data_IF_607142089504
#
_entry.id   IF_607142089504
#
_cell.length_a   1.000
_cell.length_b   1.000
_cell.length_c   1.000
_cell.angle_alpha   90.00
_cell.angle_beta   90.00
_cell.angle_gamma   90.00
#
_symmetry.space_group_name_H-M   'P 1'
#
loop_
_entity.id
_entity.type
_entity.pdbx_description
1 polymer ?
#
# COMPACT_ATOMS: atom_id res chain seq x y z
N UNK A 1 -35.26 77.99 32.86
CA UNK A 1 -35.31 76.71 32.50
C UNK A 1 -34.66 76.28 31.12
N UNK A 2 -33.44 75.04 31.47
CA UNK A 2 -33.04 74.30 30.19
C UNK A 2 -33.76 73.75 29.47
N UNK A 3 -33.94 74.03 28.31
CA UNK A 3 -34.81 73.12 27.42
C UNK A 3 -34.57 71.58 27.19
N UNK A 4 -34.94 70.86 27.92
CA UNK A 4 -35.20 69.30 27.32
C UNK A 4 -35.55 68.60 25.82
N UNK A 5 -35.63 69.70 25.04
CA UNK A 5 -35.76 69.02 23.67
C UNK A 5 -34.73 68.33 22.76
N UNK A 6 -33.40 68.54 22.81
CA UNK A 6 -32.35 68.02 22.95
C UNK A 6 -32.51 66.51 23.22
N UNK A 7 -32.47 66.11 24.01
CA UNK A 7 -32.49 64.79 24.78
C UNK A 7 -33.82 63.80 24.19
N UNK A 8 -35.09 64.46 24.09
CA UNK A 8 -36.10 63.53 23.49
C UNK A 8 -35.46 63.64 22.06
N UNK A 9 -35.36 64.25 21.23
CA UNK A 9 -34.66 64.56 19.77
C UNK A 9 -33.71 63.38 19.06
N UNK A 10 -32.85 63.24 20.23
CA UNK A 10 -31.77 62.23 20.16
C UNK A 10 -32.20 60.81 20.74
N UNK A 11 -32.92 60.77 21.71
CA UNK A 11 -33.84 59.23 21.52
C UNK A 11 -34.20 58.88 20.79
N UNK A 12 -34.82 59.63 19.81
CA UNK A 12 -36.09 59.30 18.62
C UNK A 12 -35.12 58.59 17.57
N UNK A 13 -33.84 59.75 17.25
CA UNK A 13 -33.81 59.13 15.83
C UNK A 13 -32.31 57.76 16.96
N UNK A 14 -32.11 57.96 17.90
CA UNK A 14 -31.31 56.05 18.60
C UNK A 14 -32.03 55.33 18.34
N UNK A 15 -33.36 55.37 18.55
CA UNK A 15 -34.27 54.27 18.23
C UNK A 15 -34.27 54.15 16.95
N UNK A 16 -35.00 55.13 16.54
CA UNK A 16 -34.73 54.77 14.75
C UNK A 16 -33.62 54.16 13.84
N UNK A 17 -32.87 54.56 14.39
CA UNK A 17 -31.29 54.21 14.22
C UNK A 17 -31.29 52.62 14.56
N UNK A 18 -31.57 51.97 15.72
CA UNK A 18 -31.80 50.98 15.93
C UNK A 18 -33.08 50.02 15.43
N UNK A 19 -34.17 50.57 15.47
CA UNK A 19 -35.01 49.76 14.60
C UNK A 19 -35.09 49.56 12.83
N UNK A 20 -33.98 49.65 12.30
CA UNK A 20 -33.23 49.83 11.24
C UNK A 20 -31.94 49.13 11.25
N UNK A 21 -31.23 49.23 11.70
CA UNK A 21 -29.79 48.29 11.86
C UNK A 21 -29.93 47.08 12.72
N UNK A 22 -30.91 46.77 13.56
CA UNK A 22 -30.72 45.73 14.31
C UNK A 22 -31.75 44.48 13.59
N UNK A 23 -32.74 44.99 12.89
CA UNK A 23 -33.24 43.56 11.81
C UNK A 23 -31.95 43.15 10.46
N UNK A 24 -31.46 44.35 10.12
CA UNK A 24 -30.62 43.94 8.75
C UNK A 24 -29.41 43.58 9.53
N UNK A 25 -28.74 43.56 10.77
CA UNK A 25 -27.62 42.90 11.16
C UNK A 25 -28.04 41.33 11.82
N UNK A 26 -29.71 41.01 11.89
CA UNK A 26 -30.05 39.62 12.36
C UNK A 26 -30.61 39.02 11.29
N UNK A 27 -30.67 39.81 9.87
CA UNK A 27 -30.71 39.67 8.60
C UNK A 27 -29.47 38.66 7.97
N UNK A 28 -28.44 39.22 8.26
CA UNK A 28 -27.70 38.95 7.74
C UNK A 28 -26.53 37.94 8.19
N UNK A 29 -26.88 38.31 9.20
CA UNK A 29 -26.33 37.09 10.78
C UNK A 29 -27.20 35.55 10.40
N UNK A 30 -28.08 35.74 9.70
CA UNK A 30 -29.20 34.56 9.69
C UNK A 30 -28.83 33.36 8.06
N UNK A 31 -28.34 34.78 7.51
CA UNK A 31 -27.91 34.41 5.89
C UNK A 31 -26.53 34.26 5.59
N UNK A 32 -25.67 34.62 6.46
CA UNK A 32 -24.31 33.97 6.26
C UNK A 32 -24.35 32.67 6.61
N UNK A 33 -24.61 31.46 7.32
CA UNK A 33 -24.56 30.47 8.05
C UNK A 33 -25.55 29.88 6.58
N UNK A 34 -26.33 30.25 6.70
CA UNK A 34 -27.60 29.50 5.29
C UNK A 34 -26.40 29.42 3.85
N UNK A 35 -25.79 30.64 3.53
CA UNK A 35 -25.41 31.08 2.58
C UNK A 35 -23.60 30.09 2.71
N UNK A 36 -23.24 30.10 3.51
CA UNK A 36 -22.00 28.96 3.99
C UNK A 36 -22.55 27.35 3.57
N UNK A 37 -23.29 27.38 3.85
CA UNK A 37 -23.92 25.77 3.26
C UNK A 37 -23.75 25.67 2.23
N UNK A 38 -24.13 26.10 1.08
CA UNK A 38 -24.32 26.82 -0.16
C UNK A 38 -23.19 26.37 -0.77
N UNK A 39 -22.20 26.83 -0.10
CA UNK A 39 -20.55 26.61 -0.67
C UNK A 39 -20.54 24.78 -0.91
N UNK A 40 -19.35 24.59 -2.41
CA UNK A 40 -19.09 23.13 -2.37
C UNK A 40 -18.58 22.49 -1.65
N UNK A 41 -19.09 21.47 -0.77
CA UNK A 41 -18.99 20.60 0.11
C UNK A 41 -17.52 19.74 0.09
N UNK A 42 -16.39 20.88 0.08
CA UNK A 42 -14.62 20.77 0.56
C UNK A 42 -14.83 19.72 1.44
N UNK A 43 -14.85 17.97 1.43
CA UNK A 43 -14.04 17.41 2.40
C UNK A 43 -12.50 17.85 2.79
N UNK A 44 -12.35 18.12 3.39
CA UNK A 44 -10.72 18.37 3.86
C UNK A 44 -10.22 17.19 4.30
N UNK A 45 -9.70 16.04 3.84
CA UNK A 45 -9.47 15.00 3.86
C UNK A 45 -8.10 14.97 4.88
N UNK A 46 -8.28 14.73 6.09
CA UNK A 46 -7.10 15.22 6.65
C UNK A 46 -5.73 13.83 7.19
N UNK A 47 -4.94 13.57 6.95
CA UNK A 47 -4.14 12.12 7.56
C UNK A 47 -4.00 12.94 9.46
N UNK A 48 -3.97 11.65 10.03
CA UNK A 48 -4.05 11.92 11.60
C UNK A 48 -3.05 10.90 12.08
N UNK A 49 -2.56 11.28 13.53
CA UNK A 49 -1.98 10.73 14.18
C UNK A 49 -2.49 10.77 15.82
N UNK A 50 -2.34 9.60 16.24
CA UNK A 50 -3.08 9.40 17.59
C UNK A 50 -2.51 8.68 18.76
N UNK A 51 -1.81 8.88 19.73
CA UNK A 51 -1.38 8.01 20.71
C UNK A 51 -1.83 8.02 21.83
N UNK A 52 -2.38 6.86 22.61
CA UNK A 52 -2.79 6.83 24.09
C UNK A 52 -1.75 5.69 24.46
N UNK A 53 -1.47 6.40 25.86
CA UNK A 53 -1.13 5.86 26.88
C UNK A 53 -1.72 5.61 27.97
N UNK A 54 -1.58 4.11 28.40
CA UNK A 54 -2.07 3.95 29.67
C UNK A 54 -1.47 3.25 30.66
N UNK A 55 -1.19 3.34 31.88
CA UNK A 55 -1.27 2.77 33.03
C UNK A 55 -1.41 1.78 33.38
N UNK A 56 -1.09 0.15 33.03
CA UNK A 56 -2.10 -1.01 34.11
C UNK A 56 -0.99 -1.54 34.59
N UNK A 57 -1.30 -1.04 35.93
CA UNK A 57 -0.76 -1.70 36.99
C UNK A 57 0.77 -1.28 37.49
N UNK A 58 1.38 -0.43 36.57
CA UNK A 58 2.78 -0.27 36.33
C UNK A 58 3.74 -0.67 35.15
N UNK A 59 2.36 -1.01 34.15
CA UNK A 59 3.41 -1.40 32.97
C UNK A 59 2.33 -0.31 32.21
N UNK A 60 3.26 0.22 31.16
CA UNK A 60 2.50 1.42 30.38
C UNK A 60 2.34 0.84 29.12
N UNK A 61 1.14 0.78 28.71
CA UNK A 61 0.64 0.24 27.38
C UNK A 61 0.51 1.78 26.04
N UNK A 62 1.19 1.57 25.11
CA UNK A 62 0.97 2.35 24.39
C UNK A 62 0.36 1.74 23.05
N UNK A 63 -0.57 2.85 22.86
CA UNK A 63 -1.15 2.64 21.42
C UNK A 63 -1.42 3.61 20.22
N UNK A 64 -0.61 3.82 19.17
CA UNK A 64 -0.61 4.28 18.41
C UNK A 64 -1.32 4.13 17.41
N UNK A 65 -2.38 5.08 16.48
CA UNK A 65 -3.44 5.38 15.43
C UNK A 65 -2.82 6.23 14.57
N UNK A 66 -2.15 6.19 13.00
CA UNK A 66 -2.06 6.56 12.24
C UNK A 66 -2.89 6.43 10.87
N UNK A 67 -3.46 7.90 10.57
CA UNK A 67 -4.75 7.62 9.46
C UNK A 67 -3.62 8.56 8.19
N UNK A 68 -3.52 8.20 6.76
CA UNK A 68 -3.08 8.16 5.85
C UNK A 68 -4.03 8.29 4.96
N UNK A 69 -4.22 9.47 3.90
CA UNK A 69 -5.15 9.41 2.83
C UNK A 69 -3.95 9.42 1.41
N UNK A 70 -3.92 8.92 0.48
CA UNK A 70 -3.27 8.56 -0.89
C UNK A 70 -4.51 8.55 -2.06
N UNK A 71 -3.91 9.56 -3.10
CA UNK A 71 -4.94 9.33 -4.16
C UNK A 71 -3.68 9.01 -5.54
N UNK A 72 -4.29 7.37 -6.03
CA UNK A 72 -3.38 7.12 -7.17
C UNK A 72 -4.00 6.69 -8.05
N UNK A 73 -3.73 6.34 -9.45
CA UNK A 73 -3.75 6.08 -10.49
C UNK A 73 -3.16 4.52 -10.91
N UNK A 74 -4.29 3.57 -10.80
CA UNK A 74 -3.73 1.79 -10.80
C UNK A 74 -3.72 1.40 -12.00
N UNK A 75 -3.04 0.87 -12.69
CA UNK A 75 -3.12 0.28 -14.05
C UNK A 75 -3.87 -1.22 -13.30
N UNK A 76 -5.35 -1.44 -14.18
CA UNK A 76 -5.70 -2.38 -13.94
C UNK A 76 -6.02 -3.12 -15.47
N UNK A 77 -5.73 -4.20 -15.19
CA UNK A 77 -5.83 -5.66 -16.61
C UNK A 77 -7.22 -5.44 -16.94
N UNK A 78 -6.94 -5.21 -18.14
CA UNK A 78 -8.46 -5.07 -18.89
C UNK A 78 -9.35 -3.94 -19.22
N UNK A 79 -8.74 -3.04 -18.35
CA UNK A 79 -9.40 -1.33 -18.24
C UNK A 79 -8.28 -0.83 -19.73
N UNK A 80 -8.96 0.04 -20.57
CA UNK A 80 -8.13 0.87 -21.28
C UNK A 80 -6.97 2.20 -20.74
N UNK A 81 -7.98 2.95 -19.60
CA UNK A 81 -7.53 3.48 -18.68
C UNK A 81 -7.28 3.27 -17.02
N UNK A 82 -5.71 4.14 -16.70
CA UNK A 82 -5.88 3.67 -15.08
C UNK A 82 -6.94 4.14 -14.30
N UNK A 83 -7.34 2.95 -13.49
CA UNK A 83 -8.09 3.22 -12.24
C UNK A 83 -7.53 4.20 -11.60
N UNK A 84 -8.65 5.72 -11.33
CA UNK A 84 -8.03 6.35 -10.38
C UNK A 84 -8.41 6.07 -8.74
N UNK A 85 -7.82 5.87 -7.82
CA UNK A 85 -8.06 5.13 -6.48
C UNK A 85 -8.24 6.71 -5.03
N UNK A 86 -9.04 6.31 -4.10
CA UNK A 86 -8.64 7.15 -3.01
C UNK A 86 -8.27 6.12 -2.65
N UNK A 87 -7.24 5.70 -1.42
CA UNK A 87 -7.09 5.38 -0.36
C UNK A 87 -6.85 5.63 0.71
N UNK A 88 -7.39 5.08 1.48
CA UNK A 88 -7.36 5.59 3.38
C UNK A 88 -6.59 4.03 4.18
N UNK A 89 -4.98 4.19 4.36
CA UNK A 89 -4.41 3.50 5.35
C UNK A 89 -4.68 4.14 6.57
N UNK A 90 -4.88 2.78 7.17
CA UNK A 90 -4.58 2.45 8.56
C UNK A 90 -3.94 1.68 9.00
N UNK A 91 -2.75 2.38 10.24
CA UNK A 91 -2.13 1.78 10.58
C UNK A 91 -2.09 1.96 12.49
N UNK A 92 -2.29 0.49 13.17
CA UNK A 92 -2.29 0.72 14.78
C UNK A 92 -0.99 0.04 15.08
N UNK A 93 -0.04 0.25 15.68
CA UNK A 93 0.64 0.26 16.32
C UNK A 93 0.55 -0.01 18.28
N UNK A 94 1.38 -0.90 18.83
CA UNK A 94 1.77 -0.60 20.51
C UNK A 94 2.21 -1.71 20.94
N UNK A 95 2.42 -0.93 22.18
CA UNK A 95 3.35 -2.42 23.18
C UNK A 95 2.90 -3.63 23.20
N UNK A 96 1.60 -3.88 23.11
CA UNK A 96 0.52 -4.66 23.45
C UNK A 96 0.04 -5.87 22.76
N UNK A 97 0.30 -5.83 21.55
CA UNK A 97 -0.54 -6.36 19.96
C UNK A 97 0.73 -6.02 18.66
N UNK A 98 0.71 -7.42 18.16
CA UNK A 98 1.05 -7.05 16.57
C UNK A 98 0.20 -6.09 16.28
N UNK A 99 1.17 -5.25 15.16
CA UNK A 99 0.76 -4.09 14.41
C UNK A 99 -0.59 -4.27 13.34
N UNK A 100 -1.60 -3.91 13.04
CA UNK A 100 -2.60 -4.15 12.51
C UNK A 100 -2.62 -2.86 11.42
N UNK A 101 -2.58 -3.16 10.10
CA UNK A 101 -2.93 -2.69 8.54
C UNK A 101 -4.14 -2.58 7.87
N UNK A 102 -4.44 -1.86 7.79
CA UNK A 102 -6.06 -1.87 6.86
C UNK A 102 -5.90 -0.72 6.04
N UNK A 103 -6.13 -0.76 4.60
CA UNK A 103 -6.03 -0.38 3.42
C UNK A 103 -7.41 -0.49 3.12
N UNK A 104 -8.18 0.56 2.85
CA UNK A 104 -9.18 0.83 2.05
C UNK A 104 -9.30 1.30 0.96
N UNK A 105 -10.15 1.36 -0.41
CA UNK A 105 -10.21 1.84 -1.55
C UNK A 105 -11.25 2.14 -2.19
N UNK A 106 -11.10 3.77 -2.52
CA UNK A 106 -12.15 3.70 -3.07
C UNK A 106 -12.29 4.32 -4.67
N UNK A 107 -13.37 3.79 -4.92
CA UNK A 107 -12.98 4.56 -7.11
C UNK A 107 -13.38 6.13 -7.13
N UNK A 108 -12.49 7.20 -7.31
CA UNK A 108 -12.43 8.41 -7.58
C UNK A 108 -12.70 8.96 -8.60
N UNK A 109 -14.47 8.78 -8.62
CA UNK A 109 -15.30 9.02 -9.88
C UNK A 109 -16.82 10.25 -8.94
N UNK A 110 -16.47 11.21 -9.87
CA UNK A 110 -17.69 11.93 -9.49
C UNK A 110 -18.67 11.61 -7.83
N UNK A 111 -19.27 12.64 -7.35
CA UNK A 111 -18.80 12.67 -5.64
C UNK A 111 -18.13 11.44 -5.06
N UNK A 112 -16.70 11.81 -4.21
CA UNK A 112 -16.63 10.63 -3.37
C UNK A 112 -17.24 11.05 -2.48
N UNK A 113 -18.32 9.67 -2.21
CA UNK A 113 -18.84 9.21 -1.06
C UNK A 113 -18.43 7.95 0.06
N UNK A 114 -17.35 9.19 0.56
CA UNK A 114 -17.05 7.42 1.80
C UNK A 114 -17.82 6.78 3.03
N UNK A 115 -18.97 7.26 2.72
CA UNK A 115 -19.87 6.43 3.20
C UNK A 115 -20.47 5.27 2.88
N UNK A 116 -20.41 5.36 1.34
CA UNK A 116 -20.32 4.07 0.66
C UNK A 116 -19.19 2.80 1.07
N UNK A 117 -19.73 1.41 0.82
CA UNK A 117 -18.46 0.63 0.95
C UNK A 117 -17.18 0.63 0.29
N UNK A 118 -15.80 0.35 0.37
CA UNK A 118 -14.85 0.54 -0.67
C UNK A 118 -15.20 -0.46 -1.55
N UNK A 119 -14.27 -0.53 -2.59
CA UNK A 119 -14.07 -1.83 -3.82
C UNK A 119 -13.65 -2.39 -2.99
N UNK A 120 -12.69 -2.21 -2.39
CA UNK A 120 -11.89 -3.55 -1.55
C UNK A 120 -11.54 -3.04 -0.39
N UNK A 121 -11.24 -3.83 0.78
CA UNK A 121 -10.08 -3.69 2.11
C UNK A 121 -9.41 -4.80 2.14
N UNK A 122 -8.13 -4.37 2.13
CA UNK A 122 -6.86 -5.05 3.06
C UNK A 122 -6.91 -4.91 4.24
N UNK A 123 -6.96 -6.35 5.13
CA UNK A 123 -6.65 -6.63 6.48
C UNK A 123 -5.69 -7.34 6.38
N UNK A 124 -4.61 -6.62 7.03
CA UNK A 124 -3.21 -7.77 7.74
C UNK A 124 -2.57 -6.86 8.69
N UNK A 125 -1.98 -7.65 9.46
CA UNK A 125 -0.92 -7.87 10.46
C UNK A 125 0.50 -7.54 10.28
N UNK A 126 0.79 -6.33 10.49
CA UNK A 126 2.11 -5.96 10.24
C UNK A 126 2.57 -4.38 11.11
N UNK A 127 4.19 -4.09 11.06
CA UNK A 127 4.58 -3.18 12.07
C UNK A 127 4.35 -1.30 10.87
N UNK A 128 5.19 -1.53 9.46
CA UNK A 128 4.80 -0.59 8.60
C UNK A 128 4.20 -1.16 7.42
N UNK A 129 3.56 0.16 6.32
CA UNK A 129 2.88 -0.22 5.52
C UNK A 129 3.28 0.96 4.49
N UNK A 130 3.14 0.70 3.19
CA UNK A 130 3.99 1.30 2.33
C UNK A 130 3.17 1.27 1.25
N UNK A 131 2.92 2.36 0.03
CA UNK A 131 2.06 2.40 -1.05
C UNK A 131 3.71 2.99 -2.14
N UNK A 132 3.53 2.01 -2.83
CA UNK A 132 4.81 2.28 -4.30
C UNK A 132 4.29 2.62 -5.08
N UNK A 133 5.05 3.35 -5.52
CA UNK A 133 4.59 4.08 -7.71
C UNK A 133 4.65 2.94 -8.82
N UNK A 134 5.16 1.65 -8.01
CA UNK A 134 4.87 0.24 -9.14
C UNK A 134 3.36 0.04 -8.69
N UNK A 135 2.26 0.46 -8.47
CA UNK A 135 1.26 0.12 -8.27
C UNK A 135 0.85 -1.33 -6.81
N UNK A 136 1.42 -1.39 -6.11
CA UNK A 136 1.66 -2.48 -5.17
C UNK A 136 1.59 -1.37 -3.61
N UNK A 137 0.77 -2.26 -3.13
CA UNK A 137 0.89 -1.65 -1.55
C UNK A 137 1.65 -3.11 -0.63
N UNK A 138 2.63 -2.58 0.31
CA UNK A 138 3.42 -3.49 0.42
C UNK A 138 3.07 -2.92 2.43
N UNK A 139 3.24 -4.43 2.74
CA UNK A 139 3.17 -4.98 4.30
C UNK A 139 4.30 -5.72 4.91
N UNK A 140 5.13 -4.83 6.32
CA UNK A 140 6.24 -5.86 6.59
C UNK A 140 5.72 -6.30 8.09
N UNK A 141 6.13 -7.61 8.40
CA UNK A 141 5.71 -8.07 9.53
C UNK A 141 7.33 -8.93 9.77
N UNK A 142 7.83 -8.62 10.88
CA UNK A 142 8.89 -8.97 11.45
C UNK A 142 10.22 -9.57 10.38
N UNK A 143 10.05 -8.45 9.25
CA UNK A 143 11.25 -8.61 8.55
C UNK A 143 10.89 -9.46 7.05
N UNK A 144 9.56 -9.79 7.19
CA UNK A 144 8.86 -10.65 5.81
C UNK A 144 7.96 -9.31 5.46
N UNK A 145 8.25 -9.65 4.33
CA UNK A 145 6.99 -8.25 3.51
C UNK A 145 6.44 -9.02 2.70
N UNK A 146 5.09 -8.54 2.25
CA UNK A 146 3.83 -8.89 1.82
C UNK A 146 3.38 -8.04 0.63
N UNK A 147 3.64 -8.58 -0.86
CA UNK A 147 2.60 -7.72 -1.98
C UNK A 147 1.17 -7.88 -1.68
N UNK A 148 0.78 -6.66 -2.15
CA UNK A 148 -0.69 -6.82 -2.17
C UNK A 148 -1.26 -6.23 -3.95
N UNK A 149 -1.50 -6.21 -4.42
CA UNK A 149 -2.14 -5.51 -5.85
C UNK A 149 -3.11 -4.30 -5.14
N UNK A 150 -2.64 -3.36 -5.60
CA UNK A 150 -3.97 -1.58 -5.66
C UNK A 150 -4.83 -1.60 -6.80
N UNK A 151 -5.03 -2.69 -7.64
CA UNK A 151 -6.02 -3.03 -8.95
C UNK A 151 -7.48 -3.63 -8.16
N UNK A 152 -7.15 -4.65 -7.22
CA UNK A 152 -8.10 -5.40 -6.85
C UNK A 152 -8.38 -5.73 -5.60
N UNK A 153 -7.41 -5.37 -4.20
CA UNK A 153 -6.71 -5.49 -2.84
C UNK A 153 -6.38 -7.29 -2.66
N UNK A 154 -5.96 -8.19 -4.09
CA UNK A 154 -5.20 -9.28 -3.69
C UNK A 154 -3.75 -9.58 -2.94
N UNK A 155 -3.70 -10.52 -2.42
CA UNK A 155 -2.42 -10.86 -1.66
C UNK A 155 -1.62 -11.10 -2.93
N UNK A 156 -0.73 -10.67 -3.65
CA UNK A 156 0.55 -11.29 -4.55
C UNK A 156 1.57 -12.18 -4.33
N UNK A 157 1.96 -11.65 -3.37
CA UNK A 157 3.27 -12.18 -2.92
C UNK A 157 4.07 -12.05 -1.49
N UNK A 158 4.65 -13.01 -0.37
CA UNK A 158 5.40 -12.73 0.58
C UNK A 158 6.90 -12.85 -0.30
N UNK A 159 8.42 -11.64 0.78
CA UNK A 159 9.42 -11.84 0.50
C UNK A 159 10.38 -11.58 1.15
N UNK A 160 10.82 -12.36 2.12
CA UNK A 160 12.00 -12.25 3.19
C UNK A 160 13.28 -11.44 3.05
N UNK A 161 13.36 -10.90 1.18
CA UNK A 161 14.18 -10.27 0.82
C UNK A 161 14.26 -9.04 -0.24
N UNK A 162 14.99 -7.83 0.15
CA UNK A 162 14.93 -6.50 -0.79
C UNK A 162 14.77 -7.28 -2.39
N UNK A 163 13.50 -6.34 -2.95
CA UNK A 163 12.69 -6.91 -4.49
C UNK A 163 13.71 -6.17 -4.90
N UNK A 164 13.48 -6.64 -6.32
CA UNK A 164 14.47 -6.39 -7.55
C UNK A 164 13.15 -6.11 -9.08
N UNK A 165 12.83 -4.74 -9.14
CA UNK A 165 12.12 -4.03 -10.08
C UNK A 165 12.65 -3.43 -10.71
N UNK A 166 12.50 -3.89 -12.49
CA UNK A 166 12.91 -3.28 -13.45
C UNK A 166 12.09 -2.75 -14.65
N UNK A 167 12.15 -2.16 -15.63
CA UNK A 167 10.74 -1.81 -16.41
C UNK A 167 11.34 -2.58 -17.83
N UNK A 168 10.28 -3.03 -18.68
CA UNK A 168 10.37 -3.45 -20.26
C UNK A 168 9.82 -1.96 -21.09
N UNK A 169 10.30 -1.84 -21.89
CA UNK A 169 9.90 -1.01 -23.20
C UNK A 169 8.31 -1.58 -23.45
N UNK A 170 7.58 -0.64 -23.68
CA UNK A 170 7.23 0.99 -23.35
C UNK A 170 6.91 1.71 -22.26
N UNK A 171 6.30 0.70 -21.14
CA UNK A 171 6.62 0.90 -19.81
C UNK A 171 5.84 -0.46 -18.62
N UNK A 172 6.27 -1.60 -18.95
CA UNK A 172 6.16 -2.79 -18.47
C UNK A 172 6.81 -2.64 -17.28
N UNK A 173 6.49 -2.28 -16.10
CA UNK A 173 6.95 -2.55 -15.06
C UNK A 173 6.98 -3.99 -14.42
N UNK A 174 8.19 -4.78 -13.45
CA UNK A 174 7.92 -5.71 -13.35
C UNK A 174 8.93 -5.51 -12.13
N UNK A 175 8.24 -6.92 -11.00
CA UNK A 175 9.23 -7.17 -9.97
C UNK A 175 9.52 -8.71 -9.76
N UNK A 176 11.03 -8.91 -9.52
CA UNK A 176 10.97 -10.18 -8.84
C UNK A 176 11.06 -10.26 -6.96
N UNK A 177 11.08 -11.12 -6.39
CA UNK A 177 10.58 -11.34 -4.88
C UNK A 177 11.24 -12.78 -4.87
N UNK A 178 11.68 -13.07 -3.89
CA UNK A 178 12.35 -14.11 -3.79
C UNK A 178 12.26 -14.24 -2.10
N UNK A 179 11.91 -15.21 -1.43
CA UNK A 179 11.05 -15.71 -0.15
C UNK A 179 11.75 -16.88 0.26
N UNK A 180 12.06 -17.67 1.21
CA UNK A 180 12.72 -18.48 1.98
C UNK A 180 11.74 -19.83 1.20
N UNK A 181 11.53 -20.90 1.04
CA UNK A 181 10.27 -21.90 0.65
C UNK A 181 10.16 -22.21 2.52
N UNK A 182 8.45 -22.09 2.53
CA UNK A 182 7.48 -22.25 4.04
C UNK A 182 8.02 -24.10 3.83
N UNK A 183 7.53 -24.27 5.20
CA UNK A 183 8.14 -25.56 5.71
C UNK A 183 7.52 -27.07 5.21
N UNK A 184 5.97 -26.61 4.81
CA UNK A 184 5.47 -27.36 3.91
C UNK A 184 6.31 -28.05 2.28
N UNK A 185 6.80 -27.27 1.72
CA UNK A 185 7.47 -27.04 0.45
C UNK A 185 9.08 -27.80 0.86
N UNK A 186 9.50 -28.21 1.99
CA UNK A 186 11.03 -28.53 2.69
C UNK A 186 10.83 -29.81 2.05
N UNK A 187 9.31 -30.24 2.60
CA UNK A 187 9.22 -32.41 2.02
C UNK A 187 9.66 -32.38 0.37
N UNK A 188 9.81 -31.23 -0.27
CA UNK A 188 9.97 -30.96 -1.72
C UNK A 188 11.09 -30.94 -2.22
N UNK A 189 12.36 -30.73 -1.05
CA UNK A 189 13.13 -29.83 -1.34
C UNK A 189 13.44 -28.79 -1.66
N UNK A 190 12.37 -28.30 -1.57
CA UNK A 190 12.19 -26.25 -1.44
C UNK A 190 13.15 -25.69 -1.01
N UNK A 191 14.28 -24.78 -1.59
CA UNK A 191 14.53 -23.70 -1.11
C UNK A 191 14.29 -22.28 -0.51
N UNK A 192 13.74 -22.27 -1.60
CA UNK A 192 13.24 -20.63 -1.87
C UNK A 192 12.14 -20.92 -3.19
N UNK A 193 11.57 -19.45 -3.32
CA UNK A 193 10.23 -19.30 -4.38
C UNK A 193 10.67 -17.91 -4.84
N UNK A 194 11.14 -18.04 -5.94
CA UNK A 194 11.27 -16.82 -7.02
C UNK A 194 9.68 -16.59 -7.85
N UNK A 195 9.31 -15.43 -6.79
CA UNK A 195 8.27 -14.66 -7.79
C UNK A 195 8.36 -13.79 -8.69
N UNK A 196 7.95 -13.41 -10.22
CA UNK A 196 7.72 -13.03 -10.67
C UNK A 196 6.66 -11.90 -11.26
N UNK A 197 6.08 -10.81 -11.17
CA UNK A 197 4.63 -10.39 -11.34
C UNK A 197 4.77 -9.09 -11.65
N UNK A 198 3.84 -8.61 -12.42
CA UNK A 198 3.55 -7.14 -13.00
C UNK A 198 2.77 -6.33 -11.72
N UNK A 199 2.42 -4.95 -11.87
CA UNK A 199 1.55 -4.41 -10.92
C UNK A 199 0.14 -5.02 -11.33
N UNK A 200 -0.37 -5.76 -9.84
CA UNK A 200 -1.52 -5.96 -9.84
C UNK A 200 -1.81 -7.56 -9.81
N UNK A 201 -1.26 -8.36 -10.83
CA UNK A 201 -0.91 -9.53 -10.83
C UNK A 201 0.82 -10.46 -10.48
N UNK A 202 0.69 -12.02 -10.28
CA UNK A 202 1.40 -12.78 -10.09
C UNK A 202 1.39 -13.33 -11.71
N UNK A 203 3.10 -13.05 -12.61
CA UNK A 203 3.17 -13.68 -13.81
C UNK A 203 3.29 -15.72 -13.47
N UNK A 204 4.69 -15.54 -12.54
CA UNK A 204 4.81 -17.32 -12.78
C UNK A 204 5.69 -17.29 -11.35
N UNK A 205 5.29 -18.12 -10.77
CA UNK A 205 6.28 -18.64 -9.56
C UNK A 205 6.83 -20.03 -9.79
N UNK A 206 8.44 -20.29 -8.88
CA UNK A 206 8.90 -20.93 -9.45
C UNK A 206 9.81 -21.19 -7.60
N UNK A 207 10.26 -23.11 -8.03
CA UNK A 207 10.18 -23.20 -6.92
C UNK A 207 12.32 -23.33 -7.24
N UNK A 208 13.11 -23.01 -6.29
CA UNK A 208 14.24 -23.31 -6.22
C UNK A 208 14.11 -24.59 -5.31
N UNK A 209 15.15 -26.06 -6.30
CA UNK A 209 14.84 -26.91 -5.29
C UNK A 209 16.28 -27.61 -5.38
N UNK A 210 16.76 -28.00 -4.32
CA UNK A 210 18.03 -29.13 -4.31
C UNK A 210 18.01 -30.26 -4.44
N UNK A 211 18.51 -30.80 -5.03
CA UNK A 211 18.57 -32.31 -4.85
C UNK A 211 18.81 -33.58 -3.83
N UNK A 212 20.34 -32.41 -2.42
CA UNK A 212 20.55 -32.85 -1.93
C UNK A 212 19.53 -32.40 -0.43
N UNK A 213 19.20 -33.32 0.47
CA UNK A 213 18.58 -32.85 1.26
C UNK A 213 19.47 -31.64 2.33
N UNK A 214 20.49 -32.12 2.15
CA UNK A 214 22.13 -31.65 3.82
C UNK A 214 22.38 -30.15 3.08
N UNK A 215 22.67 -30.15 1.46
CA UNK A 215 22.34 -29.10 0.95
C UNK A 215 21.67 -27.87 1.05
N UNK A 216 20.59 -28.46 0.67
CA UNK A 216 19.07 -27.70 0.65
C UNK A 216 18.94 -27.13 1.89
N UNK A 217 18.98 -27.74 2.94
CA UNK A 217 18.91 -26.94 4.61
C UNK A 217 20.40 -26.00 4.90
N UNK A 218 21.11 -26.12 4.35
CA UNK A 218 22.48 -24.84 4.46
C UNK A 218 22.13 -23.67 3.50
N UNK A 219 21.52 -23.79 2.30
CA UNK A 219 20.78 -23.28 1.47
C UNK A 219 19.68 -22.55 1.88
N UNK A 220 18.86 -22.87 2.67
CA UNK A 220 18.15 -22.34 3.39
C UNK A 220 18.22 -20.95 4.06
N UNK A 221 18.99 -21.72 5.00
CA UNK A 221 20.37 -20.70 6.02
C UNK A 221 20.93 -19.80 5.64
N UNK A 222 21.32 -19.84 4.32
CA UNK A 222 22.13 -18.20 3.63
C UNK A 222 21.04 -17.81 2.56
N UNK A 223 20.16 -18.64 2.54
CA UNK A 223 19.27 -18.02 0.86
C UNK A 223 18.86 -16.09 1.62
N UNK A 224 18.64 -15.62 3.17
CA UNK A 224 18.58 -14.81 3.50
C UNK A 224 19.51 -14.09 3.78
N UNK A 225 20.64 -14.34 3.28
CA UNK A 225 21.98 -13.42 3.11
C UNK A 225 22.24 -12.73 1.45
N UNK A 226 21.12 -13.46 0.53
CA UNK A 226 21.95 -13.92 -0.75
C UNK A 226 20.72 -12.31 -1.39
N UNK A 227 20.80 -11.52 -2.36
CA UNK A 227 19.73 -10.46 -2.64
C UNK A 227 19.93 -10.96 -4.44
N UNK A 228 18.42 -10.79 -5.04
CA UNK A 228 17.80 -10.42 -6.35
C UNK A 228 18.88 -9.79 -7.37
N UNK A 229 19.19 -9.66 -8.19
CA UNK A 229 19.69 -9.00 -9.12
C UNK A 229 19.14 -9.06 -10.69
N UNK A 230 18.96 -7.56 -11.32
CA UNK A 230 18.67 -8.17 -12.68
C UNK A 230 19.48 -6.97 -13.49
N UNK A 231 20.13 -7.40 -14.58
CA UNK A 231 20.60 -6.82 -15.96
C UNK A 231 20.43 -7.19 -16.80
N UNK A 232 21.08 -6.62 -18.06
CA UNK A 232 20.55 -6.46 -19.69
C UNK A 232 21.35 -7.35 -20.07
N UNK A 233 21.09 -8.35 -20.80
CA UNK A 233 22.29 -9.12 -21.20
C UNK A 233 22.97 -9.12 -22.64
N UNK A 234 23.93 -8.46 -23.08
CA UNK A 234 24.16 -7.75 -23.99
C UNK A 234 24.09 -9.09 -25.86
N UNK A 235 24.51 -9.84 -25.08
CA UNK A 235 24.83 -11.17 -26.23
C UNK A 235 22.90 -11.53 -26.94
N UNK A 236 21.76 -11.51 -25.93
CA UNK A 236 21.08 -12.09 -26.26
C UNK A 236 19.73 -11.06 -26.31
N UNK A 237 20.39 -10.00 -26.26
CA UNK A 237 19.05 -8.58 -26.09
C UNK A 237 18.14 -8.88 -24.47
N UNK A 238 18.05 -9.71 -23.85
CA UNK A 238 17.55 -10.31 -22.80
C UNK A 238 17.89 -9.41 -21.57
N UNK A 239 16.35 -9.48 -20.86
CA UNK A 239 16.82 -8.80 -19.40
C UNK A 239 17.16 -10.40 -17.92
N UNK A 240 18.03 -10.41 -17.52
CA UNK A 240 18.06 -11.98 -16.71
C UNK A 240 18.18 -11.46 -15.68
N UNK A 241 17.30 -12.00 -14.52
CA UNK A 241 17.25 -12.07 -12.73
C UNK A 241 18.43 -13.06 -12.87
N UNK A 242 19.42 -13.05 -12.10
CA UNK A 242 20.76 -13.68 -11.39
C UNK A 242 20.13 -13.93 -9.40
N UNK A 243 20.54 -14.99 -8.76
CA UNK A 243 20.69 -14.89 -7.00
C UNK A 243 21.71 -15.28 -7.39
N UNK A 244 22.81 -14.99 -7.34
CA UNK A 244 23.94 -15.33 -6.55
C UNK A 244 23.89 -16.11 -4.89
N UNK A 245 24.37 -17.62 -5.18
CA UNK A 245 24.85 -18.27 -4.11
C UNK A 245 25.92 -18.85 -3.89
N UNK A 246 25.99 -19.38 -2.78
CA UNK A 246 27.71 -19.82 -2.88
C UNK A 246 28.17 -21.07 -3.54
N UNK A 247 26.87 -21.61 -4.07
CA UNK A 247 27.01 -22.62 -5.00
C UNK A 247 27.08 -22.45 -6.07
N UNK A 248 27.39 -21.28 -7.03
CA UNK A 248 27.02 -20.75 -8.17
C UNK A 248 26.08 -20.03 -8.37
N UNK A 249 25.80 -18.73 -9.65
CA UNK A 249 24.93 -18.24 -9.45
C UNK A 249 23.22 -18.75 -10.24
N UNK A 250 22.03 -18.61 -9.82
CA UNK A 250 20.50 -19.26 -10.94
C UNK A 250 20.27 -17.95 -11.64
N UNK A 251 20.99 -18.17 -12.53
CA UNK A 251 19.90 -17.13 -13.49
C UNK A 251 18.95 -17.55 -14.30
N UNK A 252 18.12 -16.88 -14.25
CA UNK A 252 16.75 -16.63 -15.35
C UNK A 252 16.42 -15.64 -16.07
N UNK A 253 16.40 -15.96 -17.63
CA UNK A 253 16.00 -14.77 -18.46
C UNK A 253 14.84 -15.25 -18.58
N UNK A 254 14.21 -13.48 -18.46
CA UNK A 254 12.92 -13.02 -18.27
C UNK A 254 12.60 -11.60 -19.36
N UNK A 255 11.06 -11.82 -19.81
CA UNK A 255 10.19 -11.39 -20.68
C UNK A 255 9.22 -10.34 -19.93
N UNK A 256 8.88 -9.42 -20.94
CA UNK A 256 7.60 -9.23 -20.16
C UNK A 256 6.58 -9.93 -20.13
N UNK A 257 6.75 -10.65 -20.41
CA UNK A 257 5.05 -11.83 -20.06
C UNK A 257 5.56 -13.20 -19.02
N UNK A 258 6.66 -13.56 -18.97
CA UNK A 258 7.16 -14.81 -18.28
C UNK A 258 8.18 -14.50 -18.05
N UNK A 259 8.66 -15.62 -17.12
CA UNK A 259 10.42 -16.27 -16.45
C UNK A 259 10.58 -17.69 -17.43
N UNK A 260 11.59 -17.27 -18.24
CA UNK A 260 12.49 -18.54 -19.16
C UNK A 260 12.94 -19.51 -18.45
N UNK A 261 12.12 -20.54 -17.87
CA UNK A 261 12.77 -21.58 -17.02
C UNK A 261 13.52 -22.23 -17.97
N UNK A 262 13.23 -22.82 -19.00
CA UNK A 262 13.46 -23.70 -20.18
C UNK A 262 15.31 -23.05 -20.64
N UNK A 263 15.38 -22.11 -20.16
CA UNK A 263 16.84 -21.26 -20.83
C UNK A 263 17.62 -21.22 -19.66
N UNK A 264 17.14 -21.21 -18.27
CA UNK A 264 17.77 -21.12 -17.04
C UNK A 264 19.01 -21.53 -16.67
N UNK A 265 19.79 -20.89 -16.65
CA UNK A 265 21.42 -21.68 -16.02
C UNK A 265 21.42 -21.59 -14.43
N UNK A 266 21.11 -22.79 -14.14
CA UNK A 266 21.20 -23.00 -12.31
C UNK A 266 22.85 -24.05 -12.11
N UNK A 267 23.32 -23.94 -11.01
CA UNK A 267 24.28 -24.78 -10.36
C UNK A 267 24.13 -26.13 -10.49
N UNK A 268 24.89 -27.07 -10.23
CA UNK A 268 24.74 -28.54 -10.25
C UNK A 268 24.11 -28.36 -9.07
N UNK A 269 23.26 -29.88 -8.80
CA UNK A 269 22.68 -30.32 -7.85
C UNK A 269 21.37 -29.40 -7.63
N UNK A 270 21.09 -28.14 -7.98
CA UNK A 270 19.88 -27.43 -7.94
C UNK A 270 19.24 -27.44 -9.41
N UNK A 271 17.87 -27.36 -9.14
CA UNK A 271 16.55 -27.17 -10.15
C UNK A 271 15.79 -26.26 -9.96
N UNK A 272 15.00 -25.78 -11.01
CA UNK A 272 14.08 -25.06 -10.99
C UNK A 272 12.99 -25.65 -11.35
N UNK A 273 11.85 -25.76 -10.11
CA UNK A 273 10.17 -26.28 -10.29
C UNK A 273 8.83 -25.14 -10.65
N UNK A 274 8.09 -25.49 -11.56
CA UNK A 274 7.37 -24.58 -11.14
C UNK A 274 6.41 -24.56 -10.03
N UNK A 275 6.17 -23.93 -9.34
CA UNK A 275 5.02 -23.40 -8.34
C UNK A 275 3.56 -23.62 -8.49
N UNK A 276 3.03 -25.24 -8.99
CA UNK A 276 1.51 -24.62 -9.49
C UNK A 276 0.93 -24.37 -8.34
N UNK A 277 -0.51 -23.67 -8.31
CA UNK A 277 -1.26 -22.71 -7.59
C UNK A 277 -1.96 -24.07 -7.08
N UNK A 278 -1.87 -24.40 -5.54
CA UNK A 278 -3.02 -25.45 -4.69
C UNK A 278 -4.54 -25.65 -5.87
N UNK A 279 -4.90 -26.44 -6.55
CA UNK A 279 -6.31 -26.69 -6.26
C UNK A 279 -6.65 -26.44 -7.93
N UNK A 280 -5.91 -27.32 -8.70
CA UNK A 280 -6.12 -27.98 -9.85
C UNK A 280 -5.81 -29.31 -10.14
#
# INVERSE_FOLDING_TARGET
MRSTWPFFGGVIVALQVFAVTVPILAAVAILLPLVGRLGPDEAVLGGGSSVRMRDEGGRVTMRMTNTAYAQLSVPVAGEPRPRRLLLRQHTVGGTDRDGEIRLDAWPLGMPIDLRRAPIYTIRTVGNSANLSDDGLFWTERNGRRSAWSLADGSWLFDTDLPLTSFAFEPDARRVAALAVADEELWSRGAVGVITYAAPGRVLRRVLLVSVNPLRGNALRATLTASRLVSYTEAAQGGRVIELPLAAGPVRIPVTASDLDIAHASVPAGLKLSLLRPWGE
#
